data_IF_898978651646
#
_entry.id   IF_898978651646
#
_cell.length_a   1.000
_cell.length_b   1.000
_cell.length_c   1.000
_cell.angle_alpha   90.00
_cell.angle_beta   90.00
_cell.angle_gamma   90.00
#
_symmetry.space_group_name_H-M   'P 1'
#
loop_
_entity.id
_entity.type
_entity.pdbx_description
1 polymer ?
#
# COMPACT_ATOMS: atom_id res chain seq x y z
N UNK A 1 6.69 -31.64 -35.05
CA UNK A 1 7.20 -30.38 -34.14
C UNK A 1 6.06 -30.16 -33.45
N UNK A 2 4.47 -30.01 -33.30
CA UNK A 2 3.96 -29.84 -32.47
C UNK A 2 3.95 -30.02 -31.02
N UNK A 3 4.52 -31.07 -30.71
CA UNK A 3 4.87 -31.89 -29.53
C UNK A 3 5.51 -31.15 -28.52
N UNK A 4 6.83 -30.33 -29.57
CA UNK A 4 7.69 -29.52 -28.61
C UNK A 4 6.83 -27.46 -28.16
N UNK A 5 5.95 -27.12 -28.61
CA UNK A 5 5.14 -26.07 -28.59
C UNK A 5 4.31 -26.51 -27.11
N UNK A 6 4.09 -27.44 -26.94
CA UNK A 6 3.28 -27.31 -25.59
C UNK A 6 4.03 -27.61 -24.19
N UNK A 7 5.57 -28.52 -24.37
CA UNK A 7 6.42 -28.53 -23.18
C UNK A 7 7.02 -27.50 -23.20
N UNK A 8 7.23 -26.33 -23.89
CA UNK A 8 7.50 -25.15 -23.95
C UNK A 8 6.53 -24.17 -23.06
N UNK A 9 5.07 -24.73 -23.23
CA UNK A 9 4.19 -23.45 -22.90
C UNK A 9 3.89 -24.06 -21.60
N UNK A 10 4.58 -25.60 -21.03
CA UNK A 10 4.33 -25.92 -19.50
C UNK A 10 5.63 -25.11 -18.69
N UNK A 11 7.07 -25.13 -19.50
CA UNK A 11 7.91 -24.67 -18.18
C UNK A 11 7.42 -23.28 -18.36
N UNK A 12 7.03 -22.32 -18.70
CA UNK A 12 7.03 -21.09 -18.76
C UNK A 12 5.94 -20.67 -17.76
N UNK A 13 5.13 -21.57 -16.81
CA UNK A 13 3.97 -21.33 -16.67
C UNK A 13 4.89 -21.56 -14.38
N UNK A 14 6.00 -21.91 -14.26
CA UNK A 14 6.57 -22.25 -13.32
C UNK A 14 7.24 -20.83 -13.02
N UNK A 15 6.85 -19.79 -13.64
CA UNK A 15 7.49 -18.52 -13.05
C UNK A 15 6.26 -17.88 -11.28
N UNK A 16 7.03 -17.82 -10.74
CA UNK A 16 6.07 -17.97 -9.28
C UNK A 16 5.66 -16.31 -9.38
N UNK A 17 4.47 -16.41 -10.28
CA UNK A 17 3.83 -14.96 -10.09
C UNK A 17 3.32 -14.55 -8.36
N UNK A 18 4.00 -13.60 -7.96
CA UNK A 18 3.65 -13.20 -6.72
C UNK A 18 2.63 -12.64 -7.18
N UNK A 19 0.88 -12.71 -6.29
CA UNK A 19 0.59 -11.74 -6.81
C UNK A 19 0.22 -10.83 -5.84
N UNK A 20 -0.59 -9.47 -6.41
CA UNK A 20 -0.06 -8.34 -5.19
C UNK A 20 -1.20 -8.36 -4.00
N UNK A 21 -0.56 -8.03 -2.70
CA UNK A 21 -0.98 -8.39 -1.40
C UNK A 21 -2.09 -7.15 -1.31
N UNK A 22 -2.40 -6.43 -1.77
CA UNK A 22 -2.53 -5.10 -1.34
C UNK A 22 -3.36 -4.83 -2.59
N UNK A 23 -4.59 -4.21 -2.35
CA UNK A 23 -5.77 -3.18 -3.45
C UNK A 23 -5.62 -1.78 -2.32
N UNK A 24 -6.29 -0.82 -3.34
CA UNK A 24 -6.19 0.62 -3.04
C UNK A 24 -7.82 0.47 -2.09
N UNK A 25 -8.50 -0.33 -2.69
CA UNK A 25 -10.02 -0.26 -1.81
C UNK A 25 -9.43 -0.74 0.01
N UNK A 26 -9.11 -2.50 0.16
CA UNK A 26 -8.44 -2.62 1.34
C UNK A 26 -7.82 -1.21 1.74
N UNK A 27 -7.04 -0.91 1.43
CA UNK A 27 -5.85 0.30 2.37
C UNK A 27 -7.17 1.55 2.54
N UNK A 28 -7.85 1.94 1.53
CA UNK A 28 -8.86 3.14 1.98
C UNK A 28 -9.63 2.55 3.30
N UNK A 29 -10.23 1.41 3.22
CA UNK A 29 -11.39 0.68 3.94
C UNK A 29 -10.20 0.80 5.71
N UNK A 30 -8.97 -0.03 5.37
CA UNK A 30 -8.57 -0.02 6.62
C UNK A 30 -7.92 1.62 7.19
N UNK A 31 -8.05 2.51 6.41
CA UNK A 31 -7.60 3.70 7.32
C UNK A 31 -8.44 3.91 8.10
N UNK A 32 -9.75 3.87 8.34
CA UNK A 32 -10.82 4.25 9.27
C UNK A 32 -11.20 2.86 10.28
N UNK A 33 -10.01 2.26 10.52
CA UNK A 33 -10.16 0.70 11.14
C UNK A 33 -9.44 1.30 12.35
N UNK A 34 -9.48 0.61 13.85
CA UNK A 34 -8.19 0.20 14.86
C UNK A 34 -7.29 -0.18 14.36
N UNK A 35 -6.50 0.05 15.02
CA UNK A 35 -4.95 -1.41 14.97
C UNK A 35 -5.43 -2.20 15.32
N UNK A 36 -6.59 -3.01 16.17
CA UNK A 36 -7.03 -4.76 16.26
C UNK A 36 -7.71 -5.09 14.80
N UNK A 37 -8.68 -4.07 14.47
CA UNK A 37 -9.12 -4.09 13.13
C UNK A 37 -8.79 -4.84 11.99
N UNK A 38 -7.60 -3.49 11.40
CA UNK A 38 -6.00 -3.54 11.27
C UNK A 38 -5.81 -5.26 10.96
N UNK A 39 -4.96 -5.48 12.56
CA UNK A 39 -4.22 -6.82 12.78
C UNK A 39 -5.25 -7.82 12.30
N UNK A 40 -6.41 -8.02 12.65
CA UNK A 40 -7.43 -9.11 12.25
C UNK A 40 -7.42 -9.05 10.76
N UNK A 41 -7.51 -8.08 9.82
CA UNK A 41 -7.36 -7.95 8.64
C UNK A 41 -6.38 -8.73 7.68
N UNK A 42 -5.06 -8.10 8.15
CA UNK A 42 -3.60 -8.32 7.71
C UNK A 42 -3.16 -9.85 8.03
N UNK A 43 -3.25 -10.00 9.25
CA UNK A 43 -2.73 -11.80 9.59
C UNK A 43 -3.50 -12.47 9.36
N UNK A 44 -5.28 -12.33 9.40
CA UNK A 44 -6.13 -13.64 9.17
C UNK A 44 -6.56 -13.54 7.54
N UNK A 45 -6.09 -12.87 6.93
CA UNK A 45 -5.48 -13.12 5.25
C UNK A 45 -4.70 -14.23 4.94
N UNK A 46 -3.44 -14.24 5.99
CA UNK A 46 -2.32 -15.16 5.99
C UNK A 46 -1.62 -14.36 4.77
N UNK A 47 -1.45 -13.16 4.42
CA UNK A 47 -0.64 -12.52 3.62
C UNK A 47 0.49 -11.92 3.82
N UNK A 48 0.12 -10.74 5.74
CA UNK A 48 0.82 -10.68 6.60
C UNK A 48 1.64 -10.79 7.84
N UNK A 49 2.54 -10.85 7.71
CA UNK A 49 2.38 -11.02 9.81
C UNK A 49 2.59 -9.26 10.10
N UNK A 50 2.82 -9.21 11.71
CA UNK A 50 3.19 -8.02 11.99
C UNK A 50 4.77 -8.36 12.11
N UNK A 51 5.37 -7.48 11.64
CA UNK A 51 7.02 -7.08 11.93
C UNK A 51 7.13 -6.36 12.95
N UNK A 52 6.63 -5.53 13.41
CA UNK A 52 7.34 -4.24 14.40
C UNK A 52 6.10 -3.84 14.87
N UNK A 53 6.16 -3.33 16.48
CA UNK A 53 5.45 -2.31 16.80
C UNK A 53 6.28 -1.41 17.33
N UNK A 54 6.24 -0.16 17.19
CA UNK A 54 6.97 0.96 17.45
C UNK A 54 6.03 2.33 18.16
N UNK A 55 6.60 2.62 19.58
CA UNK A 55 5.61 3.95 19.49
C UNK A 55 6.71 4.98 19.05
N UNK A 56 6.04 6.27 18.47
CA UNK A 56 6.92 7.35 17.31
C UNK A 56 5.89 8.43 17.62
N UNK A 57 6.51 9.32 18.66
CA UNK A 57 5.82 10.73 19.38
C UNK A 57 4.45 10.33 20.11
N UNK A 58 4.26 9.45 21.06
CA UNK A 58 3.06 8.97 21.81
C UNK A 58 2.44 7.92 20.97
N UNK A 59 2.07 8.04 19.43
CA UNK A 59 1.51 6.77 18.48
C UNK A 59 1.87 5.55 18.41
N UNK A 60 1.05 4.35 18.62
CA UNK A 60 2.33 3.06 18.29
C UNK A 60 1.33 2.90 16.65
N UNK A 61 2.86 2.61 16.14
CA UNK A 61 2.97 2.41 14.70
C UNK A 61 3.25 0.75 14.51
N UNK A 62 2.16 0.48 13.97
CA UNK A 62 2.79 -1.15 13.91
C UNK A 62 2.89 -1.25 12.27
N UNK A 63 3.83 -1.56 11.84
CA UNK A 63 4.82 -2.50 10.73
C UNK A 63 3.90 -4.03 10.38
N UNK A 64 3.85 -4.07 9.19
CA UNK A 64 3.45 -5.17 8.82
C UNK A 64 4.73 -6.03 7.64
N UNK A 65 5.03 -7.14 7.24
CA UNK A 65 5.71 -7.48 5.60
C UNK A 65 5.14 -8.67 5.51
N UNK A 66 4.81 -8.72 3.71
CA UNK A 66 4.79 -10.04 3.33
C UNK A 66 5.33 -11.11 4.38
N UNK A 67 4.28 -12.17 3.83
CA UNK A 67 4.78 -13.96 4.24
C UNK A 67 3.96 -14.87 2.80
N UNK A 68 5.07 -15.60 2.95
CA UNK A 68 4.96 -17.09 1.85
C UNK A 68 3.69 -17.73 2.62
N UNK A 69 3.26 -18.95 1.74
CA UNK A 69 2.79 -19.87 2.10
C UNK A 69 3.10 -20.82 3.41
N UNK A 70 4.35 -20.65 3.86
CA UNK A 70 4.75 -21.57 5.29
C UNK A 70 5.03 -20.57 6.37
N UNK A 71 4.60 -19.00 5.71
CA UNK A 71 4.29 -17.97 7.16
C UNK A 71 5.79 -17.34 7.40
N UNK A 72 6.51 -17.50 6.41
CA UNK A 72 7.92 -16.90 6.33
C UNK A 72 8.06 -15.75 5.77
N UNK A 73 8.81 -14.61 6.37
CA UNK A 73 8.80 -13.62 5.85
C UNK A 73 9.48 -13.53 4.29
N UNK A 74 8.64 -12.78 3.64
CA UNK A 74 9.66 -12.09 2.16
C UNK A 74 9.24 -10.99 2.02
N UNK A 75 10.22 -10.40 1.35
CA UNK A 75 10.76 -9.37 0.27
C UNK A 75 9.77 -9.02 -0.33
N UNK A 76 9.47 -7.74 -0.49
CA UNK A 76 8.24 -7.48 -1.41
C UNK A 76 7.01 -6.25 -1.17
N UNK A 77 6.32 -6.62 -0.06
CA UNK A 77 5.46 -5.49 0.30
C UNK A 77 5.32 -5.37 1.72
N UNK A 78 5.25 -4.18 2.37
CA UNK A 78 5.02 -3.63 4.05
C UNK A 78 3.88 -2.84 3.89
N UNK A 79 3.26 -3.02 5.46
CA UNK A 79 2.61 -1.96 5.45
C UNK A 79 2.86 -1.28 6.32
N UNK A 80 2.43 0.20 7.13
CA UNK A 80 2.45 0.49 8.10
C UNK A 80 1.03 1.26 8.15
N UNK A 81 0.35 1.08 10.03
CA UNK A 81 -0.72 1.85 10.26
C UNK A 81 -0.50 2.14 11.57
N UNK A 82 -1.42 2.87 12.02
CA UNK A 82 -1.17 3.56 13.46
C UNK A 82 -1.09 5.14 13.69
N UNK A 83 -0.16 5.51 12.41
CA UNK A 83 -0.61 6.48 12.09
C UNK A 83 -1.04 7.91 11.85
N UNK A 84 -1.58 9.27 13.04
CA UNK A 84 -2.41 9.61 12.44
C UNK A 84 -2.34 11.00 13.45
N UNK A 85 -2.84 12.07 12.98
CA UNK A 85 -2.92 13.75 12.79
C UNK A 85 -4.23 13.83 13.77
N UNK A 86 -3.86 14.86 14.37
CA UNK A 86 -5.14 15.31 15.31
C UNK A 86 -5.86 16.35 15.23
N UNK A 87 -6.80 16.76 14.75
CA UNK A 87 -7.57 18.12 14.48
C UNK A 87 -7.51 19.07 15.47
N UNK A 88 -7.81 20.12 15.45
CA UNK A 88 -8.35 21.58 15.96
C UNK A 88 -9.12 20.61 17.32
N UNK A 89 -10.23 19.95 16.42
CA UNK A 89 -11.30 19.49 16.93
C UNK A 89 -11.36 18.30 17.86
N UNK A 90 -9.79 17.65 18.03
CA UNK A 90 -9.39 16.93 18.74
C UNK A 90 -9.83 15.10 17.83
N UNK A 91 -10.34 14.84 16.65
CA UNK A 91 -10.63 13.69 15.92
C UNK A 91 -8.86 13.29 15.64
N UNK A 92 -9.25 11.95 15.47
CA UNK A 92 -7.58 11.40 14.25
C UNK A 92 -7.98 11.06 12.94
N UNK A 93 -7.34 11.74 12.26
CA UNK A 93 -7.00 11.80 11.23
C UNK A 93 -6.22 10.49 10.88
N UNK A 94 -6.36 9.60 10.70
CA UNK A 94 -5.59 8.04 10.56
C UNK A 94 -4.91 8.24 8.75
N UNK A 95 -3.48 7.67 9.02
CA UNK A 95 -2.61 7.36 7.63
C UNK A 95 -2.41 6.42 7.77
N UNK A 96 -2.46 5.45 6.23
CA UNK A 96 -1.91 4.30 6.42
C UNK A 96 -0.73 4.13 4.86
N UNK A 97 0.63 3.42 5.35
CA UNK A 97 1.84 3.57 3.93
C UNK A 97 2.15 2.22 3.83
N UNK A 98 1.59 1.97 2.56
CA UNK A 98 2.41 1.15 1.79
C UNK A 98 2.88 1.19 0.93
N UNK A 99 4.32 0.01 1.06
CA UNK A 99 5.48 0.09 0.28
C UNK A 99 5.77 -1.30 -0.60
N UNK A 100 5.95 -1.37 -1.67
CA UNK A 100 6.69 -2.36 -2.48
C UNK A 100 8.11 -1.79 -3.06
N UNK A 101 9.14 -3.07 -3.47
CA UNK A 101 9.96 -3.27 -4.55
C UNK A 101 9.64 -3.68 -5.51
N UNK A 102 8.20 -3.70 -5.77
CA UNK A 102 7.55 -3.94 -7.22
C UNK A 102 6.60 -2.87 -7.76
N UNK A 103 7.42 -2.11 -9.03
CA UNK A 103 6.83 -0.74 -9.09
C UNK A 103 5.35 -1.26 -9.92
N UNK A 104 5.21 -2.33 -10.45
CA UNK A 104 4.25 -2.79 -11.03
C UNK A 104 2.91 -2.93 -10.20
N UNK A 105 3.02 -3.10 -8.99
CA UNK A 105 2.24 -2.90 -7.87
C UNK A 105 1.74 -2.17 -7.82
N UNK A 106 2.70 -1.09 -7.94
CA UNK A 106 2.69 0.85 -7.12
C UNK A 106 1.65 0.99 -8.82
N UNK A 107 1.61 0.65 -9.65
CA UNK A 107 1.01 1.72 -10.91
C UNK A 107 -0.19 0.37 -11.01
N UNK A 108 -0.20 -0.59 -10.49
CA UNK A 108 -1.90 -1.19 -10.40
C UNK A 108 -2.59 -0.20 -9.61
N UNK A 109 -2.02 0.19 -8.03
CA UNK A 109 -2.86 0.91 -6.97
C UNK A 109 -3.18 2.39 -7.46
N UNK A 110 -2.21 3.12 -8.63
CA UNK A 110 -2.54 3.96 -9.17
C UNK A 110 -3.63 4.02 -10.45
N UNK A 111 -3.80 2.82 -11.06
CA UNK A 111 -5.16 2.43 -12.25
C UNK A 111 -6.36 2.77 -11.33
N UNK A 112 -5.65 1.90 -10.05
CA UNK A 112 -7.09 1.69 -9.01
C UNK A 112 -8.17 3.19 -8.53
N UNK A 113 -7.07 4.11 -8.21
CA UNK A 113 -6.69 5.27 -7.53
C UNK A 113 -7.69 5.75 -8.80
N UNK A 114 -7.27 5.72 -9.87
CA UNK A 114 -8.27 6.29 -10.55
C UNK A 114 -9.17 5.89 -11.57
N UNK A 115 -9.43 4.60 -11.46
CA UNK A 115 -10.77 4.06 -11.63
C UNK A 115 -11.79 4.31 -11.27
N UNK A 116 -11.30 4.63 -9.42
CA UNK A 116 -12.32 5.48 -8.39
C UNK A 116 -12.21 6.68 -8.83
N UNK A 117 -12.45 7.62 -9.72
CA UNK A 117 -12.75 9.04 -10.15
C UNK A 117 -11.90 10.02 -9.18
N UNK A 118 -10.61 9.39 -8.18
CA UNK A 118 -9.56 10.62 -7.67
C UNK A 118 -8.91 11.04 -8.47
N UNK A 119 -8.91 12.54 -8.44
CA UNK A 119 -8.13 13.69 -9.57
C UNK A 119 -7.00 13.69 -8.94
N UNK A 120 -6.11 13.36 -9.89
CA UNK A 120 -4.32 13.63 -9.75
C UNK A 120 -4.38 15.23 -9.80
N UNK A 121 -3.64 15.78 -8.96
CA UNK A 121 -3.65 17.18 -8.29
C UNK A 121 -2.37 17.62 -8.42
N UNK A 122 -1.20 16.81 -8.61
CA UNK A 122 0.03 17.13 -8.77
C UNK A 122 0.60 15.73 -9.47
N UNK A 123 1.58 15.64 -10.15
CA UNK A 123 2.10 15.11 -10.87
C UNK A 123 4.12 16.32 -10.84
N UNK A 124 4.92 15.61 -10.12
CA UNK A 124 6.06 16.48 -9.79
C UNK A 124 7.00 15.16 -9.61
N UNK A 125 8.04 15.85 -9.72
CA UNK A 125 9.54 15.11 -9.84
C UNK A 125 10.46 15.33 -8.87
N UNK A 126 11.16 14.92 -8.37
CA UNK A 126 12.57 15.18 -7.60
C UNK A 126 14.05 14.50 -8.57
N UNK A 127 15.01 14.84 -8.04
CA UNK A 127 15.84 14.00 -8.52
C UNK A 127 16.08 12.61 -8.37
N UNK A 128 15.34 11.82 -7.57
CA UNK A 128 15.27 10.36 -6.78
C UNK A 128 14.23 10.04 -7.00
N UNK A 129 12.83 10.89 -7.44
CA UNK A 129 11.54 10.38 -6.74
C UNK A 129 10.60 11.22 -7.63
N UNK A 130 9.90 10.30 -8.57
CA UNK A 130 8.52 10.88 -9.33
C UNK A 130 7.20 10.79 -8.11
N UNK A 131 6.40 12.10 -7.86
CA UNK A 131 5.57 12.12 -7.10
C UNK A 131 3.93 11.97 -7.85
N UNK A 132 3.01 11.71 -7.56
CA UNK A 132 1.95 11.51 -7.88
C UNK A 132 0.78 11.79 -6.22
N UNK A 133 -0.30 12.65 -6.91
CA UNK A 133 -0.80 13.60 -5.56
C UNK A 133 -2.41 13.18 -6.11
N UNK A 134 -3.03 12.31 -5.09
CA UNK A 134 -4.46 11.97 -5.95
C UNK A 134 -5.36 12.36 -4.63
N UNK A 135 -6.50 13.40 -5.26
CA UNK A 135 -7.50 13.89 -3.89
C UNK A 135 -8.46 12.88 -4.38
N UNK A 136 -9.60 13.15 -3.04
CA UNK A 136 -10.89 13.26 -3.36
C UNK A 136 -11.53 14.21 -1.64
N UNK A 137 -12.97 13.96 -1.78
CA UNK A 137 -13.36 13.97 -0.72
C UNK A 137 -13.27 14.13 0.56
N UNK A 138 -12.99 12.44 0.63
CA UNK A 138 -12.44 12.05 1.92
C UNK A 138 -10.64 11.75 2.30
N UNK A 139 -10.11 11.51 0.97
CA UNK A 139 -8.81 10.77 1.41
C UNK A 139 -7.96 11.77 0.34
N UNK A 140 -6.71 12.03 1.00
CA UNK A 140 -5.28 12.31 0.01
C UNK A 140 -4.68 11.55 0.14
N UNK A 141 -3.89 10.99 -1.31
CA UNK A 141 -3.31 9.96 -1.21
C UNK A 141 -1.84 10.18 -2.35
N UNK A 142 -0.46 10.17 -1.52
CA UNK A 142 0.32 10.07 -2.28
C UNK A 142 0.97 9.07 -2.72
N UNK A 143 1.46 9.35 -3.89
CA UNK A 143 2.27 7.73 -4.15
C UNK A 143 3.86 8.65 -4.66
N UNK A 144 5.06 7.96 -4.20
CA UNK A 144 6.25 8.15 -4.47
C UNK A 144 6.82 6.82 -5.16
N UNK A 145 6.95 7.30 -6.52
CA UNK A 145 8.44 6.03 -7.37
C UNK A 145 9.40 6.16 -7.49
N UNK A 146 10.11 5.46 -7.10
CA UNK A 146 11.75 5.62 -7.08
C UNK A 146 12.43 5.34 -8.14
N UNK A 147 13.52 6.36 -8.48
CA UNK A 147 13.90 6.55 -10.02
C UNK A 147 15.45 5.08 -9.73
N UNK A 148 15.49 5.02 -8.73
CA UNK A 148 16.86 4.09 -8.49
C UNK A 148 16.64 2.82 -8.14
N UNK A 149 15.18 2.34 -8.36
CA UNK A 149 14.29 1.08 -8.35
C UNK A 149 14.65 0.50 -6.81
N UNK A 150 14.78 1.63 -5.77
CA UNK A 150 14.65 1.24 -4.83
C UNK A 150 12.85 1.07 -4.04
N UNK A 151 12.17 1.27 -2.74
CA UNK A 151 10.75 0.57 -2.05
C UNK A 151 10.04 1.82 -2.72
N UNK A 152 9.40 1.76 -3.11
CA UNK A 152 8.18 2.48 -3.90
C UNK A 152 6.75 2.55 -2.86
N UNK A 153 5.90 4.06 -2.52
CA UNK A 153 4.75 3.51 -1.67
C UNK A 153 3.81 4.63 -2.05
N UNK A 154 2.48 4.20 -1.36
CA UNK A 154 1.39 4.86 -1.27
C UNK A 154 1.00 5.11 0.01
N UNK A 155 0.99 6.45 0.19
CA UNK A 155 0.37 6.82 1.19
C UNK A 155 -0.86 7.24 1.26
N UNK A 156 -2.11 6.85 2.26
CA UNK A 156 -3.33 7.07 2.51
C UNK A 156 -3.19 7.95 3.46
N UNK A 157 -4.12 9.25 3.22
CA UNK A 157 -4.46 9.83 4.75
C UNK A 157 -5.61 10.43 4.65
N UNK A 158 -6.64 10.57 5.75
CA UNK A 158 -7.72 10.81 5.78
C UNK A 158 -7.85 12.48 5.72
N UNK A 159 -9.01 12.78 5.58
CA UNK A 159 -9.15 14.27 5.38
C UNK A 159 -9.83 14.92 6.31
N UNK A 160 -9.96 15.90 7.06
CA UNK A 160 -10.66 16.57 7.71
C UNK A 160 -11.86 17.21 7.05
N UNK A 161 -12.96 16.58 7.40
CA UNK A 161 -14.46 16.73 6.63
C UNK A 161 -14.71 18.37 6.87
N UNK A 162 -15.02 19.35 5.49
CA UNK A 162 -15.27 20.55 5.59
C UNK A 162 -14.32 21.68 5.66
N UNK A 163 -12.98 20.75 5.56
CA UNK A 163 -11.61 21.52 5.44
C UNK A 163 -10.99 20.86 4.35
N UNK A 164 -11.59 21.17 3.17
CA UNK A 164 -10.87 21.08 1.69
C UNK A 164 -8.90 21.70 1.68
N UNK A 165 -8.33 20.86 0.83
CA UNK A 165 -7.36 21.99 0.49
C UNK A 165 -7.70 23.07 -0.36
#
# INVERSE_FOLDING_TARGET
MKKLLILCLLVCGAVVAHAQSMTFYSMADMVRLSAGEVDNILVNTGKFKVNDKQIVKGQLLTSYQTIDRNKTPIKGETLVTGAYNTTNSGEHLHTITYKSIYPEYIYNLIKQIQGLGYHNTLKGADQVRSIYIFDSNFYHVTVLMMRDGSVNSVEIRQKELGIEP
#
